data_IF_592251023906
#
_entry.id   IF_592251023906
#
_cell.length_a   1.000
_cell.length_b   1.000
_cell.length_c   1.000
_cell.angle_alpha   90.00
_cell.angle_beta   90.00
_cell.angle_gamma   90.00
#
_symmetry.space_group_name_H-M   'P 1'
#
loop_
_entity.id
_entity.type
_entity.pdbx_description
1 polymer ?
#
# COMPACT_ATOMS: atom_id res chain seq x y z
N UNK A 1 6.60 9.37 3.81
CA UNK A 1 7.98 9.76 3.13
C UNK A 1 7.89 8.90 1.81
N UNK A 2 7.56 10.16 0.01
CA UNK A 2 7.36 9.78 -1.09
C UNK A 2 8.94 9.17 -1.69
N UNK A 3 8.39 8.96 -3.17
CA UNK A 3 9.46 7.85 -4.19
C UNK A 3 10.94 8.82 -3.91
N UNK A 4 10.93 10.12 -4.48
CA UNK A 4 12.20 10.41 -4.14
C UNK A 4 13.06 10.90 -2.59
N UNK A 5 12.10 10.79 -2.05
CA UNK A 5 12.82 10.55 -0.27
C UNK A 5 13.37 9.17 0.18
N UNK A 6 12.87 7.80 -0.42
CA UNK A 6 13.52 7.27 -0.40
C UNK A 6 14.89 6.72 -1.00
N UNK A 7 14.98 7.11 -2.61
CA UNK A 7 15.85 7.20 -3.61
C UNK A 7 17.18 8.16 -2.22
N UNK A 8 16.84 9.11 -1.51
CA UNK A 8 17.33 10.17 -0.73
C UNK A 8 18.06 9.65 -0.07
N UNK A 9 17.03 8.83 1.02
CA UNK A 9 17.49 7.79 2.05
C UNK A 9 18.72 6.71 1.99
N UNK A 10 18.14 6.07 0.70
CA UNK A 10 19.07 4.56 0.19
C UNK A 10 20.22 5.22 -0.44
N UNK A 11 20.02 6.13 -1.07
CA UNK A 11 21.72 6.67 -1.71
C UNK A 11 22.58 7.47 0.04
N UNK A 12 22.37 7.94 0.16
CA UNK A 12 22.96 8.02 1.65
C UNK A 12 23.37 7.47 2.52
N UNK A 13 22.62 6.12 2.59
CA UNK A 13 22.61 4.68 3.25
C UNK A 13 23.79 3.74 2.47
N UNK A 14 23.88 4.02 1.46
CA UNK A 14 25.07 3.35 0.11
C UNK A 14 26.38 3.74 0.47
N UNK A 15 26.23 5.11 0.32
CA UNK A 15 27.95 6.41 0.43
C UNK A 15 27.75 5.77 2.03
N UNK A 16 27.27 5.77 2.82
CA UNK A 16 27.80 5.41 3.92
C UNK A 16 28.53 4.03 4.45
N UNK A 17 28.23 2.77 3.50
CA UNK A 17 28.81 1.84 3.61
C UNK A 17 30.01 1.57 2.57
N UNK A 18 30.23 2.45 1.61
CA UNK A 18 31.40 2.51 0.53
C UNK A 18 31.83 1.83 -0.48
N UNK A 19 32.67 1.25 -0.74
CA UNK A 19 33.29 0.79 -2.14
C UNK A 19 32.14 -0.60 -2.33
N UNK A 20 32.22 -1.31 -1.37
CA UNK A 20 31.74 -2.62 -0.85
C UNK A 20 30.00 -2.55 -1.35
N UNK A 21 29.51 -1.37 -1.41
CA UNK A 21 27.88 -1.27 -1.76
C UNK A 21 27.71 -0.58 -2.83
N UNK A 22 28.84 -0.72 -4.33
CA UNK A 22 28.95 0.64 -4.90
C UNK A 22 27.89 -0.34 -6.11
N UNK A 23 27.61 -1.61 -6.01
CA UNK A 23 26.94 -2.11 -6.97
C UNK A 23 24.89 -2.30 -6.74
N UNK A 24 25.02 -1.59 -5.70
CA UNK A 24 23.19 -1.43 -4.95
C UNK A 24 22.90 -0.14 -5.90
N UNK A 25 21.77 0.10 -7.15
CA UNK A 25 21.39 1.39 -7.37
C UNK A 25 20.18 1.67 -6.38
N UNK A 26 20.49 2.30 -5.68
CA UNK A 26 19.47 3.20 -4.80
C UNK A 26 17.94 3.68 -5.34
N UNK A 27 17.58 3.59 -6.47
CA UNK A 27 16.70 3.89 -7.16
C UNK A 27 15.69 2.62 -7.64
N UNK A 28 16.16 1.78 -7.43
CA UNK A 28 15.84 -0.18 -8.05
C UNK A 28 15.25 -0.22 -6.34
N UNK A 29 16.07 0.29 -5.24
CA UNK A 29 15.97 -0.56 -4.49
C UNK A 29 14.62 0.57 -3.30
N UNK A 30 15.17 1.84 -3.79
CA UNK A 30 13.51 2.42 -3.71
C UNK A 30 12.35 1.94 -3.92
N UNK A 31 12.25 1.66 -5.63
CA UNK A 31 10.94 1.04 -5.81
C UNK A 31 10.79 -0.27 -5.37
N UNK A 32 11.87 -1.35 -4.99
CA UNK A 32 11.44 -2.78 -3.75
C UNK A 32 10.47 -2.02 -2.40
N UNK A 33 11.20 -1.22 -1.78
CA UNK A 33 10.34 -0.75 -0.50
C UNK A 33 9.50 -0.14 -0.84
N UNK A 34 9.05 0.94 -2.13
CA UNK A 34 7.63 1.07 -2.62
C UNK A 34 6.29 0.11 -2.79
N UNK A 35 7.10 -0.85 -3.33
CA UNK A 35 5.96 -2.34 -3.58
C UNK A 35 5.60 -2.91 -2.68
N UNK A 36 6.85 -2.86 -1.53
CA UNK A 36 6.11 -3.58 -0.23
C UNK A 36 5.51 -2.27 0.91
N UNK A 37 4.78 -1.63 0.34
CA UNK A 37 4.36 -0.60 1.26
C UNK A 37 3.89 -1.53 2.47
N UNK A 38 3.46 -2.28 3.25
CA UNK A 38 2.68 -3.22 3.57
C UNK A 38 3.63 -4.67 4.17
N UNK A 39 4.54 -3.96 4.93
CA UNK A 39 5.65 -5.09 5.74
C UNK A 39 4.96 -6.17 6.46
N UNK A 40 4.32 -5.50 6.91
CA UNK A 40 3.58 -6.73 8.39
C UNK A 40 1.97 -6.80 7.89
N UNK A 41 1.39 -7.85 8.49
CA UNK A 41 0.08 -7.64 8.53
C UNK A 41 -0.45 -6.91 9.37
N UNK A 42 0.04 -6.29 10.35
CA UNK A 42 -0.37 -5.78 11.69
C UNK A 42 -0.53 -4.56 10.50
N UNK A 43 0.18 -3.93 9.63
CA UNK A 43 -0.07 -2.85 9.47
C UNK A 43 -1.13 -3.02 8.23
N UNK A 44 -1.44 -4.01 7.17
CA UNK A 44 -2.69 -3.97 7.35
C UNK A 44 -3.52 -4.07 7.76
N UNK A 45 -3.93 -4.67 8.97
CA UNK A 45 -4.93 -4.46 10.07
C UNK A 45 -4.97 -3.25 10.77
N UNK A 46 -4.13 -2.11 10.45
CA UNK A 46 -4.17 -0.75 11.40
C UNK A 46 -4.63 0.28 10.45
N UNK A 47 -4.36 0.03 9.04
CA UNK A 47 -4.53 1.20 7.67
C UNK A 47 -5.77 0.27 7.65
N UNK A 48 -6.10 -1.03 7.24
CA UNK A 48 -7.94 -1.31 7.06
C UNK A 48 -9.09 -0.55 8.48
N UNK A 49 -8.45 -1.16 9.52
CA UNK A 49 -9.78 -0.75 10.55
C UNK A 49 -9.37 0.76 10.75
N UNK A 50 -8.78 1.56 10.40
CA UNK A 50 -8.67 2.95 9.96
C UNK A 50 -10.22 3.71 9.23
N UNK A 51 -10.00 2.65 7.98
CA UNK A 51 -10.73 2.86 6.95
C UNK A 51 -12.36 2.39 7.24
N UNK A 52 -12.27 1.86 7.95
CA UNK A 52 -14.04 1.08 8.00
C UNK A 52 -14.66 1.92 9.08
N UNK A 53 -13.60 2.01 10.44
CA UNK A 53 -14.28 3.47 11.32
C UNK A 53 -14.33 4.64 10.69
N UNK A 54 -14.03 4.98 9.57
CA UNK A 54 -14.02 6.18 8.96
C UNK A 54 -15.31 6.02 8.28
N UNK A 55 -15.32 4.95 7.59
CA UNK A 55 -17.23 4.49 6.61
C UNK A 55 -18.06 4.50 7.28
N UNK A 56 -18.24 3.88 8.67
CA UNK A 56 -19.07 3.76 10.16
C UNK A 56 -19.41 5.08 10.06
N UNK A 57 -18.67 6.16 10.62
CA UNK A 57 -19.10 7.51 10.73
C UNK A 57 -19.79 7.91 9.56
N UNK A 58 -19.16 7.94 8.26
CA UNK A 58 -19.70 8.38 7.32
C UNK A 58 -20.92 7.82 6.92
N UNK A 59 -21.86 6.60 7.10
CA UNK A 59 -22.60 6.08 7.12
C UNK A 59 -23.36 6.42 8.44
N UNK A 60 -23.29 7.18 9.48
CA UNK A 60 -24.10 7.62 10.40
C UNK A 60 -24.22 8.66 10.19
N UNK A 61 -23.37 9.39 9.47
CA UNK A 61 -24.25 10.85 8.82
C UNK A 61 -24.84 10.86 7.76
N UNK A 62 -24.73 10.28 6.72
CA UNK A 62 -25.72 10.04 5.68
C UNK A 62 -25.50 8.02 5.12
N UNK A 63 -26.92 7.52 5.56
CA UNK A 63 -27.12 6.08 5.52
C UNK A 63 -26.85 5.65 3.80
N UNK A 64 -27.01 6.78 3.24
CA UNK A 64 -26.43 6.48 1.42
C UNK A 64 -25.23 5.94 1.08
N UNK A 65 -24.10 6.78 1.94
CA UNK A 65 -22.69 6.16 1.90
C UNK A 65 -22.33 4.83 2.98
N UNK A 66 -23.17 3.60 2.36
CA UNK A 66 -22.97 2.27 2.98
C UNK A 66 -21.66 1.70 1.72
N UNK A 67 -21.39 0.58 2.57
CA UNK A 67 -20.17 -0.50 1.95
C UNK A 67 -20.60 -1.40 1.49
N UNK A 68 -20.08 -2.01 0.55
CA UNK A 68 -20.19 -3.53 -0.15
C UNK A 68 -19.43 -4.52 -0.19
N UNK A 69 -19.48 -5.81 -0.19
CA UNK A 69 -18.31 -6.67 -0.18
C UNK A 69 -19.02 -8.34 -1.22
N UNK A 70 -18.36 -8.67 -1.76
CA UNK A 70 -18.17 -9.78 -2.04
C UNK A 70 -17.53 -10.79 -1.72
N UNK A 71 -17.70 -11.92 -1.00
CA UNK A 71 -16.91 -13.07 -0.39
C UNK A 71 -16.11 -13.74 -1.30
N UNK A 72 -14.69 -14.09 -0.93
CA UNK A 72 -13.81 -14.31 -1.56
C UNK A 72 -13.01 -15.77 -1.11
N UNK A 73 -13.70 -17.10 -1.67
CA UNK A 73 -12.79 -18.03 -0.98
C UNK A 73 -11.50 -18.82 -1.62
N UNK A 74 -10.40 -17.89 -2.07
CA UNK A 74 -8.91 -17.92 -2.22
C UNK A 74 -8.19 -16.58 -2.96
N UNK A 75 -7.26 -16.43 -2.36
CA UNK A 75 -6.40 -15.10 -2.32
C UNK A 75 -6.62 -14.20 -4.02
N UNK A 76 -6.23 -15.47 -4.78
CA UNK A 76 -6.80 -14.94 -6.54
C UNK A 76 -7.85 -14.59 -6.64
N UNK A 77 -9.06 -14.88 -6.00
CA UNK A 77 -10.17 -14.25 -6.47
C UNK A 77 -10.14 -13.06 -5.94
N UNK A 78 -9.75 -12.80 -4.34
CA UNK A 78 -10.15 -11.38 -3.90
C UNK A 78 -9.17 -10.38 -4.82
N UNK A 79 -8.33 -11.24 -5.32
CA UNK A 79 -7.29 -10.11 -6.08
C UNK A 79 -7.55 -9.55 -7.43
N UNK A 80 -8.60 -10.41 -8.01
CA UNK A 80 -9.30 -10.19 -9.23
C UNK A 80 -10.33 -9.21 -9.47
N UNK A 81 -11.15 -9.63 -8.30
CA UNK A 81 -12.62 -8.70 -7.70
C UNK A 81 -11.94 -7.37 -7.43
N UNK A 82 -10.69 -7.03 -6.60
CA UNK A 82 -10.03 -5.44 -6.67
C UNK A 82 -9.65 -4.71 -7.71
N UNK A 83 -8.60 -5.56 -8.62
CA UNK A 83 -8.51 -4.92 -10.26
C UNK A 83 -9.66 -4.70 -10.79
N UNK A 84 -10.34 -5.48 -10.96
CA UNK A 84 -11.71 -5.19 -11.56
C UNK A 84 -12.64 -4.24 -11.16
N UNK A 85 -12.67 -3.51 -9.88
CA UNK A 85 -13.25 -2.79 -9.18
C UNK A 85 -12.43 -1.33 -9.27
N UNK A 86 -10.92 -1.61 -9.05
CA UNK A 86 -10.08 -0.68 -9.79
C UNK A 86 -10.50 0.10 -11.23
N UNK A 87 -10.43 -0.35 -12.00
CA UNK A 87 -10.49 -0.86 -13.61
C UNK A 87 -11.68 0.08 -13.99
N UNK A 88 -12.81 -0.33 -13.58
CA UNK A 88 -14.24 -0.02 -13.40
C UNK A 88 -14.81 0.99 -13.27
N UNK A 89 -14.15 1.31 -11.66
CA UNK A 89 -14.82 2.35 -10.99
C UNK A 89 -14.00 3.34 -10.27
N UNK A 90 -12.88 3.07 -10.59
CA UNK A 90 -11.70 4.27 -11.00
C UNK A 90 -11.06 4.54 -9.28
N UNK A 91 -11.73 3.85 -8.41
CA UNK A 91 -11.13 4.13 -6.71
C UNK A 91 -11.62 2.59 -6.37
N UNK A 92 -11.86 2.72 -5.06
CA UNK A 92 -11.62 1.34 -4.05
C UNK A 92 -12.88 2.02 -2.96
#
# INVERSE_FOLDING_TARGET
MGYQGKIAELNKTIAGQGAPWNAIDGESAARMRIQNRFPTGLDIAKYTAKIMREDMAAYDADPANYTQSLGCWHGFIAQQKMISIKKHFGST
#
